data_IF_262271108839
#
_entry.id   IF_262271108839
#
_cell.length_a   1.000
_cell.length_b   1.000
_cell.length_c   1.000
_cell.angle_alpha   90.00
_cell.angle_beta   90.00
_cell.angle_gamma   90.00
#
_symmetry.space_group_name_H-M   'P 1'
#
loop_
_entity.id
_entity.type
_entity.pdbx_description
1 polymer ?
#
# COMPACT_ATOMS: atom_id res chain seq x y z
N UNK A 1 -18.35 -14.16 21.15
CA UNK A 1 -19.33 -13.95 21.62
C UNK A 1 -19.99 -15.38 22.36
N UNK A 2 -20.78 -15.84 22.93
CA UNK A 2 -21.37 -16.96 23.69
C UNK A 2 -22.06 -17.67 22.71
N UNK A 3 -21.95 -18.67 22.52
CA UNK A 3 -22.14 -20.11 21.95
C UNK A 3 -23.91 -19.97 22.76
N UNK A 4 -25.17 -20.13 22.18
CA UNK A 4 -26.35 -20.64 22.22
C UNK A 4 -26.61 -22.04 21.58
N UNK A 5 -27.00 -22.54 22.20
CA UNK A 5 -27.63 -24.32 21.63
C UNK A 5 -29.27 -23.98 21.92
N UNK A 6 -29.91 -24.23 20.47
CA UNK A 6 -31.31 -24.62 20.61
C UNK A 6 -31.90 -25.36 19.77
N UNK A 7 -32.27 -26.63 20.63
CA UNK A 7 -33.15 -28.12 20.13
C UNK A 7 -34.17 -28.54 18.86
N UNK A 8 -33.98 -29.25 18.45
CA UNK A 8 -34.85 -29.71 17.22
C UNK A 8 -36.04 -30.46 18.15
N UNK A 9 -37.04 -30.76 18.21
CA UNK A 9 -38.37 -30.58 18.52
C UNK A 9 -38.47 -31.95 17.43
N UNK A 10 -38.73 -32.80 17.24
CA UNK A 10 -39.13 -34.11 15.91
C UNK A 10 -40.73 -34.10 16.34
N UNK A 11 -41.33 -33.82 15.24
CA UNK A 11 -42.81 -34.00 15.12
C UNK A 11 -42.94 -35.53 14.48
N UNK A 12 -43.98 -36.07 15.45
CA UNK A 12 -44.21 -37.14 15.60
C UNK A 12 -45.92 -36.78 15.16
N UNK A 13 -45.88 -37.83 13.76
CA UNK A 13 -47.48 -37.65 12.71
C UNK A 13 -48.10 -39.24 13.63
N UNK A 14 -49.11 -39.46 14.14
CA UNK A 14 -49.95 -40.50 14.41
C UNK A 14 -51.22 -40.88 13.49
N UNK A 15 -51.37 -41.50 12.54
CA UNK A 15 -52.36 -41.65 11.95
C UNK A 15 -53.61 -42.37 12.83
N UNK A 16 -54.69 -41.90 12.99
CA UNK A 16 -56.02 -42.87 13.39
C UNK A 16 -56.66 -42.83 11.73
N UNK A 17 -57.17 -44.05 12.48
CA UNK A 17 -58.26 -44.95 11.54
C UNK A 17 -58.22 -46.32 11.28
N UNK A 18 -59.69 -46.25 12.15
CA UNK A 18 -60.85 -47.58 12.28
C UNK A 18 -60.05 -49.30 12.37
N UNK A 19 -60.68 -49.82 13.34
CA UNK A 19 -60.66 -50.94 13.46
C UNK A 19 -62.02 -51.25 13.88
N UNK A 20 -62.86 -52.11 12.65
CA UNK A 20 -64.37 -52.36 12.80
C UNK A 20 -64.50 -53.69 13.96
N UNK A 21 -65.24 -53.52 15.16
CA UNK A 21 -65.47 -55.31 15.36
C UNK A 21 -66.13 -56.38 14.54
N UNK A 22 -65.93 -57.20 14.37
CA UNK A 22 -67.53 -58.30 14.61
C UNK A 22 -67.49 -59.29 15.91
N UNK A 23 -68.81 -59.63 15.97
CA UNK A 23 -68.89 -60.55 17.36
C UNK A 23 -69.52 -62.03 17.05
N UNK A 24 -68.62 -63.43 17.84
CA UNK A 24 -69.65 -64.24 17.35
C UNK A 24 -69.03 -65.13 16.93
N UNK A 25 -69.10 -66.43 18.12
CA UNK A 25 -69.85 -67.17 18.82
C UNK A 25 -69.65 -68.39 19.26
N UNK A 26 -70.10 -69.19 20.45
CA UNK A 26 -69.14 -70.52 21.09
C UNK A 26 -70.33 -71.29 20.01
N UNK A 27 -69.48 -72.43 19.17
CA UNK A 27 -70.13 -73.30 18.74
C UNK A 27 -69.30 -74.75 18.58
N UNK A 28 -69.35 -76.02 19.43
CA UNK A 28 -68.51 -76.98 19.59
C UNK A 28 -68.76 -78.26 18.11
N UNK A 29 -68.04 -78.73 18.31
CA UNK A 29 -68.17 -80.45 17.65
C UNK A 29 -68.15 -80.17 15.87
N UNK A 30 -67.09 -80.70 15.68
CA UNK A 30 -67.29 -82.14 14.84
C UNK A 30 -67.44 -82.51 13.64
N UNK A 31 -65.93 -82.05 12.55
CA UNK A 31 -66.59 -82.36 11.21
C UNK A 31 -65.21 -82.37 10.54
N UNK A 32 -63.79 -82.72 11.18
CA UNK A 32 -62.84 -82.36 10.14
C UNK A 32 -62.63 -82.99 8.79
N UNK A 33 -63.25 -83.23 7.60
CA UNK A 33 -62.76 -82.87 6.33
C UNK A 33 -61.46 -83.30 6.53
N UNK A 34 -60.82 -84.11 6.77
CA UNK A 34 -59.53 -84.38 6.27
C UNK A 34 -59.12 -83.83 4.85
N UNK A 35 -58.08 -83.08 4.53
CA UNK A 35 -57.62 -82.64 3.18
C UNK A 35 -57.71 -83.73 2.30
N UNK A 36 -57.69 -83.70 1.49
CA UNK A 36 -57.11 -84.74 0.15
C UNK A 36 -55.66 -85.20 0.09
N UNK A 37 -55.70 -86.34 0.14
CA UNK A 37 -53.77 -86.56 -0.05
C UNK A 37 -53.14 -85.71 -1.00
N UNK A 38 -51.91 -84.94 0.04
CA UNK A 38 -51.14 -83.91 -1.14
C UNK A 38 -51.28 -82.74 -0.19
N UNK A 39 -52.59 -82.61 0.53
CA UNK A 39 -53.17 -81.08 0.92
C UNK A 39 -53.31 -81.24 2.04
N UNK A 40 -53.02 -80.04 3.08
CA UNK A 40 -53.20 -79.62 4.42
C UNK A 40 -54.16 -78.63 4.79
N UNK A 41 -54.65 -78.29 6.00
CA UNK A 41 -55.32 -77.77 6.44
C UNK A 41 -54.54 -76.23 7.19
N UNK A 42 -54.77 -75.31 6.03
CA UNK A 42 -54.16 -74.03 6.61
C UNK A 42 -55.38 -73.22 6.97
N UNK A 43 -55.54 -72.52 8.20
CA UNK A 43 -56.70 -71.91 8.42
C UNK A 43 -58.13 -72.31 7.65
N UNK A 44 -58.83 -73.76 8.03
CA UNK A 44 -59.86 -74.27 7.40
C UNK A 44 -59.82 -74.50 6.15
N UNK A 45 -59.00 -73.86 5.55
CA UNK A 45 -58.50 -74.45 3.66
C UNK A 45 -57.82 -75.28 3.55
N UNK A 46 -58.05 -76.06 2.89
CA UNK A 46 -56.91 -77.53 2.24
C UNK A 46 -56.30 -76.52 1.08
N UNK A 47 -55.10 -76.67 1.30
CA UNK A 47 -53.68 -75.85 0.47
C UNK A 47 -52.98 -76.95 0.26
N UNK A 48 -51.99 -76.74 -0.86
CA UNK A 48 -51.24 -77.87 -1.09
C UNK A 48 -50.12 -77.99 0.11
N UNK A 49 -49.25 -79.09 0.44
CA UNK A 49 -48.81 -79.24 0.98
C UNK A 49 -46.84 -79.20 0.58
N UNK A 50 -46.75 -78.73 -0.54
CA UNK A 50 -46.01 -78.22 -1.36
C UNK A 50 -46.22 -76.84 -2.24
N UNK A 51 -46.96 -76.19 -1.63
CA UNK A 51 -47.25 -74.24 -1.89
C UNK A 51 -46.52 -73.90 -0.95
N UNK A 52 -45.65 -72.73 -1.47
CA UNK A 52 -44.45 -72.26 0.03
C UNK A 52 -45.14 -70.97 0.09
N UNK A 53 -46.41 -70.87 -0.37
CA UNK A 53 -47.35 -69.39 -0.14
C UNK A 53 -48.09 -69.49 1.18
N UNK A 54 -48.49 -71.28 1.73
CA UNK A 54 -48.76 -71.54 2.54
C UNK A 54 -48.02 -72.53 3.24
N UNK A 55 -46.90 -72.74 3.39
CA UNK A 55 -45.59 -73.23 3.62
C UNK A 55 -45.44 -74.75 3.11
N UNK A 56 -44.35 -75.04 3.91
CA UNK A 56 -44.04 -76.71 3.27
C UNK A 56 -44.51 -77.77 4.31
N UNK A 57 -44.56 -78.96 4.02
CA UNK A 57 -45.11 -79.96 4.62
C UNK A 57 -46.26 -79.64 5.74
N UNK A 58 -46.32 -80.02 7.09
CA UNK A 58 -47.35 -79.57 7.50
C UNK A 58 -47.49 -78.16 8.24
N UNK A 59 -46.72 -77.59 7.82
CA UNK A 59 -46.57 -76.01 8.58
C UNK A 59 -47.28 -74.95 7.53
N UNK A 60 -47.78 -74.04 7.98
CA UNK A 60 -48.62 -73.55 7.76
C UNK A 60 -48.09 -72.25 7.53
N UNK A 61 -46.95 -71.85 8.19
CA UNK A 61 -45.77 -70.62 7.63
C UNK A 61 -45.31 -70.38 6.54
N UNK A 62 -45.91 -69.41 5.42
CA UNK A 62 -45.15 -69.20 4.17
C UNK A 62 -43.78 -69.23 4.14
N UNK A 63 -43.18 -69.41 3.36
CA UNK A 63 -41.86 -69.74 3.13
C UNK A 63 -41.23 -68.19 3.09
N UNK A 64 -40.31 -67.82 3.91
CA UNK A 64 -39.41 -66.62 3.58
C UNK A 64 -37.85 -66.79 3.81
N UNK A 65 -37.38 -66.33 2.29
CA UNK A 65 -35.75 -66.88 2.25
C UNK A 65 -35.12 -65.34 1.66
N UNK A 66 -34.24 -64.61 1.60
CA UNK A 66 -33.60 -63.45 1.29
C UNK A 66 -33.51 -63.21 0.13
N UNK A 67 -33.73 -62.50 -1.13
CA UNK A 67 -33.33 -62.49 -2.38
C UNK A 67 -33.62 -63.71 -3.00
N UNK A 68 -34.57 -64.45 -2.87
CA UNK A 68 -34.26 -65.77 -3.87
C UNK A 68 -36.58 -65.68 -4.19
N UNK A 69 -36.96 -66.79 -4.78
CA UNK A 69 -38.42 -67.05 -4.95
C UNK A 69 -38.09 -68.31 -4.38
N UNK A 70 -39.57 -69.04 -3.84
CA UNK A 70 -39.68 -69.62 -2.66
C UNK A 70 -40.09 -71.02 -2.92
N UNK A 71 -39.52 -71.88 -2.96
CA UNK A 71 -40.00 -73.43 -3.02
C UNK A 71 -40.03 -74.61 -1.73
N UNK A 72 -40.86 -75.43 -2.03
CA UNK A 72 -40.70 -76.70 -0.90
C UNK A 72 -39.79 -78.01 -1.87
N UNK A 73 -39.19 -77.95 -0.72
CA UNK A 73 -38.10 -79.13 -0.66
C UNK A 73 -38.17 -80.33 0.48
N UNK A 74 -38.81 -81.45 -0.15
CA UNK A 74 -39.01 -82.42 0.88
C UNK A 74 -39.66 -82.28 2.04
N UNK A 75 -41.17 -81.50 1.43
CA UNK A 75 -41.54 -80.68 3.18
C UNK A 75 -40.94 -79.36 3.87
N UNK A 76 -39.80 -79.26 3.39
CA UNK A 76 -39.60 -78.11 4.32
C UNK A 76 -39.14 -76.44 2.88
N UNK A 77 -38.84 -75.37 3.38
CA UNK A 77 -38.93 -74.18 2.64
C UNK A 77 -37.71 -73.86 2.60
N UNK A 78 -37.23 -73.97 0.94
CA UNK A 78 -35.96 -74.08 0.29
C UNK A 78 -35.92 -72.64 -0.96
N UNK A 79 -34.77 -72.66 -0.99
CA UNK A 79 -34.26 -71.64 -2.06
C UNK A 79 -35.31 -72.25 -3.34
N UNK A 80 -35.62 -71.30 -4.42
CA UNK A 80 -36.43 -71.77 -5.58
C UNK A 80 -35.79 -71.39 -6.45
N UNK A 81 -35.40 -70.03 -7.26
CA UNK A 81 -34.04 -69.37 -7.90
C UNK A 81 -34.02 -67.58 -7.18
N UNK A 82 -32.62 -67.66 -7.12
CA UNK A 82 -32.02 -66.28 -6.66
C UNK A 82 -32.68 -65.23 -7.57
N UNK A 83 -32.99 -64.18 -7.14
CA UNK A 83 -33.49 -62.68 -7.57
C UNK A 83 -31.92 -62.58 -8.77
N UNK A 84 -32.12 -61.74 -9.73
CA UNK A 84 -31.17 -61.38 -10.75
C UNK A 84 -29.71 -60.76 -10.21
N UNK A 85 -28.64 -60.70 -9.92
CA UNK A 85 -27.63 -60.32 -9.47
C UNK A 85 -27.44 -60.93 -8.02
N UNK A 86 -27.80 -62.22 -7.91
CA UNK A 86 -28.08 -62.99 -6.01
C UNK A 86 -27.66 -64.39 -6.41
N UNK A 87 -27.09 -64.84 -5.71
CA UNK A 87 -26.11 -65.94 -5.72
C UNK A 87 -26.40 -67.00 -4.34
N UNK A 88 -26.98 -67.97 -4.04
CA UNK A 88 -26.61 -68.81 -2.71
C UNK A 88 -24.98 -69.62 -2.76
N UNK A 89 -24.40 -68.91 -1.78
CA UNK A 89 -23.23 -69.27 -1.95
C UNK A 89 -22.00 -70.40 -0.72
N UNK A 90 -23.00 -70.33 0.45
CA UNK A 90 -22.99 -71.24 1.30
C UNK A 90 -23.66 -72.46 0.84
N UNK A 91 -24.70 -72.68 0.19
CA UNK A 91 -25.15 -74.05 -0.04
C UNK A 91 -26.58 -74.42 0.54
N UNK A 92 -26.56 -73.31 1.49
CA UNK A 92 -28.00 -73.50 2.92
C UNK A 92 -29.32 -72.77 2.22
N UNK A 93 -29.78 -73.52 1.53
CA UNK A 93 -31.43 -72.94 1.34
C UNK A 93 -32.20 -72.30 1.94
N UNK A 94 -32.36 -72.63 3.44
CA UNK A 94 -32.20 -71.83 4.54
C UNK A 94 -31.99 -70.41 4.46
N UNK A 95 -31.33 -69.65 4.51
CA UNK A 95 -30.42 -68.49 4.41
C UNK A 95 -30.81 -67.88 2.96
N UNK A 96 -30.90 -68.34 2.08
CA UNK A 96 -31.02 -67.65 1.02
C UNK A 96 -30.36 -67.72 -0.25
N UNK A 97 -30.46 -66.33 -0.90
CA UNK A 97 -29.15 -66.02 -1.82
C UNK A 97 -28.92 -64.72 -1.54
N UNK A 98 -27.61 -64.96 -0.33
CA UNK A 98 -26.96 -64.33 0.69
C UNK A 98 -26.36 -63.33 -0.07
N UNK A 99 -25.54 -63.95 -1.37
CA UNK A 99 -24.49 -62.81 -2.02
C UNK A 99 -25.04 -62.10 -2.93
N UNK A 100 -24.69 -60.84 -2.78
CA UNK A 100 -25.34 -60.12 -4.22
C UNK A 100 -23.61 -59.61 -5.00
N UNK A 101 -23.76 -60.95 -6.24
CA UNK A 101 -22.72 -61.14 -7.53
C UNK A 101 -22.61 -59.94 -8.63
N UNK A 102 -23.58 -59.23 -8.27
CA UNK A 102 -23.96 -58.09 -8.92
C UNK A 102 -22.69 -56.65 -8.48
N UNK A 103 -22.62 -56.73 -7.24
CA UNK A 103 -21.49 -55.65 -6.95
C UNK A 103 -20.82 -56.47 -5.57
N UNK A 104 -20.94 -57.48 -5.30
CA UNK A 104 -19.62 -57.99 -4.12
C UNK A 104 -18.40 -58.55 -5.20
N UNK A 105 -17.20 -57.65 -4.67
CA UNK A 105 -15.81 -57.82 -5.38
C UNK A 105 -15.74 -59.26 -4.76
N UNK A 106 -15.95 -60.00 -4.08
CA UNK A 106 -15.09 -61.21 -3.79
C UNK A 106 -16.33 -61.94 -4.26
N UNK A 107 -17.31 -61.77 -4.98
CA UNK A 107 -17.68 -62.72 -5.14
C UNK A 107 -18.69 -62.31 -7.03
N UNK A 108 -17.76 -61.57 -7.65
CA UNK A 108 -18.34 -61.13 -8.75
C UNK A 108 -18.58 -62.28 -10.09
N UNK A 109 -20.10 -62.09 -10.49
CA UNK A 109 -20.33 -62.66 -11.90
C UNK A 109 -21.10 -64.04 -10.56
N UNK A 110 -20.33 -64.72 -10.07
CA UNK A 110 -20.43 -66.09 -9.21
C UNK A 110 -19.71 -66.00 -7.90
N UNK A 111 -19.73 -67.09 -6.72
CA UNK A 111 -19.45 -67.11 -5.45
C UNK A 111 -18.01 -67.45 -5.89
N UNK A 112 -17.52 -66.88 -4.92
CA UNK A 112 -16.15 -67.04 -5.08
C UNK A 112 -15.33 -66.61 -6.13
N UNK A 113 -15.93 -65.76 -6.82
CA UNK A 113 -15.00 -65.05 -7.96
C UNK A 113 -14.59 -63.77 -7.47
N UNK A 114 -13.39 -63.42 -6.89
CA UNK A 114 -12.81 -62.33 -6.59
C UNK A 114 -12.53 -62.01 -7.42
N UNK A 115 -12.49 -60.58 -7.30
CA UNK A 115 -11.42 -59.26 -8.31
C UNK A 115 -10.36 -59.35 -7.82
N UNK A 116 -9.86 -58.32 -8.71
CA UNK A 116 -8.53 -58.24 -8.50
C UNK A 116 -8.52 -57.16 -6.88
N UNK A 117 -7.10 -56.81 -6.74
CA UNK A 117 -6.73 -55.60 -6.31
C UNK A 117 -7.37 -54.39 -6.96
N UNK A 118 -7.60 -54.95 -7.99
CA UNK A 118 -7.20 -53.20 -9.16
C UNK A 118 -8.86 -53.26 -9.99
N UNK A 119 -9.32 -53.96 -9.30
CA UNK A 119 -10.91 -53.69 -10.45
C UNK A 119 -12.03 -54.17 -9.62
N UNK A 120 -13.02 -53.41 -9.94
CA UNK A 120 -14.38 -53.51 -9.05
C UNK A 120 -15.70 -54.39 -9.87
N UNK A 121 -16.33 -54.82 -9.03
CA UNK A 121 -17.67 -55.58 -9.52
C UNK A 121 -18.74 -54.64 -10.20
N UNK A 122 -18.89 -54.46 -11.20
CA UNK A 122 -19.87 -54.00 -12.47
C UNK A 122 -20.81 -55.01 -13.01
N UNK A 123 -22.12 -54.82 -12.45
CA UNK A 123 -23.29 -55.60 -12.68
C UNK A 123 -22.46 -57.20 -13.26
N UNK A 124 -21.90 -58.00 -11.81
CA UNK A 124 -21.33 -59.50 -12.04
C UNK A 124 -19.67 -59.23 -12.59
N UNK A 125 -19.52 -58.54 -13.71
CA UNK A 125 -18.23 -58.48 -14.31
C UNK A 125 -16.75 -57.76 -13.08
N UNK A 126 -15.46 -58.30 -13.12
CA UNK A 126 -14.88 -57.49 -12.72
C UNK A 126 -14.07 -56.89 -13.87
N UNK A 127 -14.44 -55.25 -13.66
CA UNK A 127 -13.98 -54.26 -14.65
C UNK A 127 -13.20 -53.57 -14.20
N UNK A 128 -11.95 -53.41 -14.64
CA UNK A 128 -10.48 -52.30 -14.36
C UNK A 128 -11.28 -51.19 -13.99
N UNK A 129 -11.00 -50.50 -13.06
CA UNK A 129 -10.90 -49.58 -12.25
C UNK A 129 -10.10 -49.23 -11.05
N UNK A 130 -9.04 -48.93 -11.56
CA UNK A 130 -7.57 -48.84 -10.75
C UNK A 130 -7.79 -47.91 -9.82
N UNK A 131 -8.45 -46.80 -9.31
CA UNK A 131 -8.80 -45.95 -8.97
C UNK A 131 -10.14 -45.26 -8.09
N UNK A 132 -10.28 -45.40 -7.24
CA UNK A 132 -11.38 -45.11 -6.07
C UNK A 132 -11.19 -43.51 -6.47
N UNK A 133 -12.25 -43.18 -6.06
CA UNK A 133 -13.20 -41.79 -6.03
C UNK A 133 -12.00 -40.69 -5.46
N UNK A 134 -11.36 -39.45 -6.28
CA UNK A 134 -10.07 -39.10 -5.95
C UNK A 134 -9.23 -39.43 -6.45
N UNK A 135 -8.95 -40.09 -7.14
CA UNK A 135 -7.24 -40.58 -7.39
C UNK A 135 -7.48 -40.91 -8.77
N UNK A 136 -6.30 -41.28 -9.68
CA UNK A 136 -6.33 -41.33 -11.07
C UNK A 136 -4.91 -41.80 -11.17
N UNK A 137 -4.89 -42.86 -12.40
CA UNK A 137 -4.19 -43.72 -13.36
C UNK A 137 -3.10 -42.85 -13.97
N UNK A 138 -2.48 -42.18 -14.06
CA UNK A 138 -1.20 -40.98 -15.21
C UNK A 138 -1.46 -41.42 -16.54
N UNK A 139 -0.22 -42.78 -15.83
CA UNK A 139 0.25 -43.31 -16.97
C UNK A 139 -0.28 -44.54 -17.49
N UNK A 140 -1.32 -44.50 -17.77
CA UNK A 140 -2.54 -45.50 -17.88
C UNK A 140 -2.00 -46.89 -17.58
N UNK A 141 -1.26 -47.44 -16.59
CA UNK A 141 -0.81 -48.83 -16.02
C UNK A 141 -1.03 -49.34 -14.94
N UNK A 142 -2.26 -50.09 -15.60
CA UNK A 142 -2.81 -50.97 -14.28
C UNK A 142 -2.13 -51.78 -13.05
N UNK A 143 -1.00 -51.46 -13.90
CA UNK A 143 -0.15 -52.83 -13.28
C UNK A 143 0.56 -52.08 -11.53
N UNK A 144 1.03 -50.84 -11.69
CA UNK A 144 1.67 -49.71 -10.90
C UNK A 144 1.01 -49.32 -10.35
N UNK A 145 -0.51 -49.08 -10.40
CA UNK A 145 -1.17 -48.31 -9.32
C UNK A 145 -1.77 -47.13 -9.62
N UNK A 146 -2.48 -46.13 -8.90
CA UNK A 146 -2.64 -44.53 -9.00
C UNK A 146 -1.45 -43.93 -8.66
N UNK A 147 -1.28 -43.12 -9.14
CA UNK A 147 0.01 -42.28 -9.24
C UNK A 147 0.05 -41.00 -8.67
N UNK A 148 -1.45 -40.12 -8.79
CA UNK A 148 -2.10 -39.46 -7.75
C UNK A 148 -3.35 -39.09 -7.26
N UNK A 149 -3.09 -38.19 -6.55
CA UNK A 149 -4.76 -37.84 -5.65
C UNK A 149 -5.24 -36.69 -6.71
N UNK A 150 -6.51 -36.56 -7.01
CA UNK A 150 -7.44 -35.61 -7.56
C UNK A 150 -7.47 -34.59 -6.75
N UNK A 151 -8.00 -33.30 -7.38
CA UNK A 151 -8.46 -32.43 -6.02
C UNK A 151 -7.17 -31.43 -6.06
N UNK A 152 -5.85 -31.91 -6.35
CA UNK A 152 -5.13 -31.38 -6.09
C UNK A 152 -4.84 -29.53 -7.00
N UNK A 153 -3.64 -29.18 -6.48
CA UNK A 153 -3.28 -27.94 -7.34
C UNK A 153 -2.64 -28.38 -8.53
N UNK A 154 -1.70 -29.99 -8.53
CA UNK A 154 -1.27 -30.12 -9.52
C UNK A 154 -2.04 -31.01 -10.86
N UNK A 155 -3.12 -32.02 -10.34
CA UNK A 155 -4.41 -32.61 -10.58
C UNK A 155 -5.65 -32.12 -10.41
N UNK A 156 -6.39 -31.13 -10.74
CA UNK A 156 -7.46 -30.75 -10.14
C UNK A 156 -8.62 -31.71 -10.20
N UNK A 157 -8.59 -32.13 -12.02
CA UNK A 157 -9.63 -33.20 -12.37
C UNK A 157 -9.00 -34.10 -12.86
N UNK A 158 -8.47 -33.91 -13.12
CA UNK A 158 -7.83 -35.46 -14.32
C UNK A 158 -5.68 -34.83 -14.04
N UNK A 159 -4.71 -36.48 -14.55
CA UNK A 159 -3.73 -36.01 -14.37
C UNK A 159 -3.04 -35.00 -15.25
N UNK A 160 -2.00 -34.10 -14.56
CA UNK A 160 -1.50 -33.11 -15.30
C UNK A 160 -2.42 -31.73 -15.59
N UNK A 161 -3.58 -31.59 -15.14
CA UNK A 161 -4.85 -30.65 -14.67
C UNK A 161 -4.46 -29.63 -13.65
N UNK A 162 -2.88 -29.05 -14.02
CA UNK A 162 -2.61 -27.80 -13.69
C UNK A 162 -3.10 -26.40 -12.70
N UNK A 163 -3.32 -25.92 -12.27
CA UNK A 163 -3.70 -24.50 -11.92
C UNK A 163 -2.84 -23.88 -12.47
N UNK A 164 -2.73 -22.56 -12.89
CA UNK A 164 -1.75 -21.88 -13.00
C UNK A 164 -2.47 -20.59 -13.75
N UNK A 165 -3.14 -20.11 -12.73
CA UNK A 165 -4.12 -18.76 -12.90
C UNK A 165 -3.05 -17.84 -12.88
N UNK A 166 -3.17 -17.07 -13.69
CA UNK A 166 -1.82 -15.51 -13.83
C UNK A 166 -2.19 -14.50 -12.79
N UNK A 167 -1.49 -14.16 -12.14
CA UNK A 167 -1.14 -13.54 -10.98
C UNK A 167 -2.26 -13.67 -9.89
N UNK A 168 -2.29 -14.86 -9.58
CA UNK A 168 -3.48 -15.21 -8.59
C UNK A 168 -3.19 -16.34 -7.98
N UNK A 169 -3.43 -16.54 -6.29
CA UNK A 169 -3.75 -17.47 -5.81
C UNK A 169 -4.92 -18.43 -6.64
N UNK A 170 -4.84 -19.87 -6.48
CA UNK A 170 -5.33 -20.49 -7.04
C UNK A 170 -6.57 -21.80 -5.97
N UNK A 171 -7.28 -22.36 -6.01
CA UNK A 171 -7.73 -23.18 -5.42
C UNK A 171 -8.65 -24.40 -6.43
N UNK A 172 -8.68 -25.59 -6.08
CA UNK A 172 -9.13 -26.57 -6.52
C UNK A 172 -9.98 -27.09 -6.11
N UNK A 173 -11.89 -26.53 -6.69
CA UNK A 173 -12.77 -26.89 -6.32
C UNK A 173 -13.77 -27.23 -6.97
N UNK A 174 -14.37 -28.88 -6.23
CA UNK A 174 -14.96 -29.66 -6.73
C UNK A 174 -14.42 -30.04 -8.64
N UNK A 175 -13.35 -30.01 -8.76
CA UNK A 175 -12.41 -30.68 -10.00
C UNK A 175 -12.41 -29.34 -10.95
N UNK A 176 -12.25 -27.95 -10.50
CA UNK A 176 -12.11 -27.28 -11.14
C UNK A 176 -11.27 -26.69 -10.73
N UNK A 177 -10.29 -25.40 -11.53
CA UNK A 177 -9.42 -24.27 -11.30
C UNK A 177 -9.73 -23.19 -10.66
N UNK A 178 -10.04 -22.82 -9.65
CA UNK A 178 -11.33 -21.50 -9.23
C UNK A 178 -9.76 -20.61 -8.58
N UNK A 179 -10.04 -19.27 -8.83
CA UNK A 179 -9.52 -18.29 -8.53
C UNK A 179 -10.20 -17.94 -7.16
N UNK A 180 -8.86 -17.90 -6.10
CA UNK A 180 -9.23 -17.68 -4.58
C UNK A 180 -9.17 -16.00 -4.43
N UNK A 181 -8.19 -15.69 -4.75
CA UNK A 181 -7.41 -14.32 -5.10
C UNK A 181 -6.51 -13.98 -5.52
N UNK A 182 -6.46 -12.93 -6.29
CA UNK A 182 -5.60 -11.70 -6.76
C UNK A 182 -4.17 -11.37 -6.35
N UNK A 183 -3.23 -11.84 -6.96
CA UNK A 183 -2.07 -11.33 -6.23
C UNK A 183 -2.47 -9.67 -5.97
N UNK A 184 -1.11 -9.41 -5.24
CA UNK A 184 -1.16 -7.80 -4.91
C UNK A 184 -1.15 -6.84 -6.08
N UNK A 185 -1.78 -5.68 -6.46
CA UNK A 185 -1.72 -5.00 -7.54
C UNK A 185 -2.23 -5.86 -8.82
N UNK A 186 -2.91 -6.53 -9.10
CA UNK A 186 -3.75 -7.09 -10.33
C UNK A 186 -5.14 -7.48 -9.47
N UNK A 187 -6.03 -7.10 -10.67
CA UNK A 187 -7.63 -7.33 -10.68
C UNK A 187 -8.26 -8.48 -12.06
N UNK A 188 -9.30 -9.64 -11.61
CA UNK A 188 -9.79 -9.36 -12.32
C UNK A 188 -11.13 -8.53 -13.44
N UNK A 189 -10.19 -8.58 -14.24
CA UNK A 189 -11.45 -7.32 -15.01
C UNK A 189 -12.72 -7.75 -16.45
N UNK A 190 -12.33 -8.85 -16.79
CA UNK A 190 -13.45 -9.21 -17.66
C UNK A 190 -13.94 -10.55 -16.67
N UNK A 191 -13.93 -10.99 -15.56
CA UNK A 191 -14.56 -11.88 -14.09
C UNK A 191 -14.80 -13.30 -14.60
N UNK A 192 -13.50 -13.85 -15.68
CA UNK A 192 -13.01 -15.34 -16.02
C UNK A 192 -12.14 -15.85 -15.52
N UNK A 193 -12.55 -16.79 -14.60
CA UNK A 193 -11.74 -17.47 -13.35
C UNK A 193 -10.44 -18.09 -14.44
N UNK A 194 -11.00 -18.85 -15.28
CA UNK A 194 -9.66 -19.55 -16.62
C UNK A 194 -8.49 -18.46 -16.63
N UNK A 195 -8.54 -17.35 -17.20
CA UNK A 195 -7.62 -16.13 -17.25
C UNK A 195 -6.81 -15.52 -16.27
N UNK A 196 -7.17 -15.70 -14.62
CA UNK A 196 -6.71 -15.41 -13.79
C UNK A 196 -7.07 -13.94 -13.30
N UNK A 197 -5.74 -12.83 -12.88
CA UNK A 197 -5.72 -11.44 -12.68
C UNK A 197 -5.29 -11.38 -13.70
N UNK A 198 -5.46 -10.67 -14.99
CA UNK A 198 -4.96 -10.44 -16.32
C UNK A 198 -4.65 -8.84 -16.44
N UNK A 199 -4.92 -7.97 -15.47
CA UNK A 199 -4.58 -6.29 -15.04
C UNK A 199 -4.02 -6.11 -14.16
N UNK A 200 -2.62 -5.52 -14.55
CA UNK A 200 -2.21 -4.96 -13.45
C UNK A 200 -2.81 -3.40 -13.25
N UNK A 201 -3.34 -3.45 -12.21
CA UNK A 201 -3.97 -1.85 -11.28
C UNK A 201 -3.21 -1.21 -10.68
N UNK A 202 -1.44 -1.35 -10.74
CA UNK A 202 -0.90 -0.44 -10.33
C UNK A 202 -0.27 0.44 -11.39
N UNK A 203 -0.20 0.03 -12.78
CA UNK A 203 0.28 0.59 -13.89
C UNK A 203 -0.24 0.98 -14.98
N UNK A 204 -1.62 0.07 -14.95
CA UNK A 204 -2.24 0.40 -16.27
C UNK A 204 -3.40 1.71 -16.08
N UNK A 205 -2.56 2.43 -17.15
CA UNK A 205 -3.75 3.86 -16.95
C UNK A 205 -5.35 3.76 -17.05
N UNK A 206 -5.90 2.42 -18.03
CA UNK A 206 -7.29 2.05 -18.15
C UNK A 206 -7.62 1.77 -16.83
N UNK A 207 -7.15 1.27 -15.91
CA UNK A 207 -7.76 0.06 -15.03
C UNK A 207 -6.68 0.86 -13.24
N UNK A 208 -6.86 1.59 -13.30
CA UNK A 208 -5.32 2.42 -12.28
C UNK A 208 -6.70 2.37 -11.03
N UNK A 209 -5.85 1.47 -10.17
CA UNK A 209 -6.52 0.94 -8.58
C UNK A 209 -7.38 -0.18 -8.28
N UNK A 210 -8.21 -0.32 -9.52
CA UNK A 210 -9.67 -0.78 -10.11
C UNK A 210 -10.13 -0.83 -11.50
N UNK A 211 -10.43 -2.44 -11.97
CA UNK A 211 -10.73 -2.46 -12.90
C UNK A 211 -11.94 -1.51 -13.77
N UNK A 212 -11.74 -0.42 -15.18
CA UNK A 212 -12.30 0.22 -15.37
C UNK A 212 -11.86 1.80 -14.93
N UNK A 213 -11.07 2.14 -13.79
CA UNK A 213 -10.66 3.20 -13.57
C UNK A 213 -9.53 3.99 -14.37
N UNK A 214 -10.18 4.61 -15.60
CA UNK A 214 -9.13 5.15 -16.59
C UNK A 214 -8.94 6.65 -15.88
N UNK A 215 -7.56 7.18 -15.92
CA UNK A 215 -6.85 7.84 -15.20
C UNK A 215 -7.20 9.07 -16.11
N UNK A 216 -7.66 10.66 -15.56
CA UNK A 216 -8.09 11.54 -16.60
C UNK A 216 -6.67 12.55 -16.25
N UNK A 217 -6.38 13.56 -17.22
CA UNK A 217 -5.84 14.45 -17.59
C UNK A 217 -5.32 13.77 -19.51
N UNK A 218 -5.79 12.59 -19.99
CA UNK A 218 -5.20 12.54 -21.18
C UNK A 218 -3.64 11.91 -21.31
N UNK A 219 -2.75 12.68 -22.48
CA UNK A 219 -1.64 12.31 -22.09
C UNK A 219 -0.44 12.69 -21.37
N UNK A 220 -0.74 13.06 -20.26
CA UNK A 220 -0.25 13.72 -19.04
C UNK A 220 -0.40 12.69 -17.88
N UNK A 221 -1.38 11.40 -18.07
CA UNK A 221 -2.19 10.81 -16.91
C UNK A 221 -1.15 9.68 -16.60
N UNK A 222 -0.79 9.25 -15.60
CA UNK A 222 -0.04 8.49 -15.38
C UNK A 222 -0.81 7.32 -14.19
N UNK A 223 -0.20 6.16 -13.75
CA UNK A 223 -0.57 5.37 -12.87
C UNK A 223 0.71 4.80 -12.41
N UNK A 224 0.26 5.00 -10.62
CA UNK A 224 1.79 4.92 -10.07
C UNK A 224 0.67 4.09 -8.91
N UNK A 225 1.50 2.88 -8.67
CA UNK A 225 1.15 2.16 -7.40
C UNK A 225 -0.61 2.54 -6.73
N UNK A 226 -1.33 2.61 -8.23
CA UNK A 226 -3.29 2.01 -8.30
C UNK A 226 -3.42 3.67 -7.84
N UNK A 227 -2.84 4.75 -7.92
CA UNK A 227 -3.29 6.38 -8.00
C UNK A 227 -2.45 6.69 -9.26
N UNK A 228 -4.03 7.35 -9.73
CA UNK A 228 -3.84 8.75 -10.78
C UNK A 228 -2.90 9.49 -10.59
N UNK A 229 -2.19 9.91 -11.48
CA UNK A 229 -1.42 11.10 -11.18
C UNK A 229 -1.43 12.06 -12.66
N UNK A 230 -0.98 13.36 -12.58
CA UNK A 230 0.33 13.75 -13.91
C UNK A 230 1.33 13.46 -13.71
N UNK A 231 1.88 13.43 -15.15
CA UNK A 231 3.95 13.64 -15.44
C UNK A 231 3.47 15.27 -15.85
N UNK A 232 3.45 16.33 -14.91
CA UNK A 232 3.80 17.76 -15.56
C UNK A 232 5.17 17.98 -15.86
N UNK A 233 4.99 19.28 -16.61
CA UNK A 233 6.30 19.51 -17.05
C UNK A 233 7.02 20.09 -16.40
N UNK A 234 8.45 20.42 -16.32
CA UNK A 234 9.12 21.26 -15.13
C UNK A 234 8.75 22.53 -15.33
N UNK A 235 8.43 22.95 -14.08
CA UNK A 235 8.04 24.21 -13.85
C UNK A 235 6.11 24.16 -13.59
N UNK A 236 5.56 22.83 -13.63
CA UNK A 236 4.22 23.52 -13.10
C UNK A 236 4.05 21.92 -12.69
N UNK A 237 2.74 21.85 -11.72
CA UNK A 237 2.32 20.81 -11.14
C UNK A 237 0.66 21.10 -10.67
N UNK A 238 0.19 19.70 -10.55
CA UNK A 238 -1.39 19.08 -9.69
C UNK A 238 -1.35 19.45 -8.46
N UNK A 239 -1.14 20.38 -8.11
CA UNK A 239 -1.43 20.86 -6.40
C UNK A 239 -2.45 21.04 -5.98
N UNK A 240 -3.93 20.89 -6.78
CA UNK A 240 -5.05 20.52 -6.27
C UNK A 240 -5.68 19.07 -5.58
N UNK A 241 -4.37 17.83 -6.76
CA UNK A 241 -4.23 16.59 -6.53
C UNK A 241 -6.03 16.73 -7.61
N UNK A 242 -6.41 17.15 -8.37
CA UNK A 242 -6.88 17.07 -9.51
C UNK A 242 -6.81 17.04 -10.70
N UNK A 243 -6.55 15.27 -10.84
CA UNK A 243 -6.08 15.36 -12.42
C UNK A 243 -7.48 15.61 -14.01
N UNK A 244 -8.00 16.61 -13.31
CA UNK A 244 -9.25 16.50 -14.59
C UNK A 244 -8.65 17.94 -14.84
N UNK A 245 -8.15 19.01 -13.93
CA UNK A 245 -8.00 20.27 -14.48
C UNK A 245 -6.50 20.55 -15.13
N UNK A 246 -5.61 19.54 -15.09
CA UNK A 246 -4.43 19.26 -15.11
C UNK A 246 -2.89 19.97 -14.14
N UNK A 247 -2.32 20.53 -15.14
CA UNK A 247 -1.27 20.83 -14.10
C UNK A 247 -1.06 22.39 -13.82
N UNK A 248 -2.27 22.71 -13.05
CA UNK A 248 -2.64 24.26 -13.12
C UNK A 248 -2.01 25.11 -12.58
N UNK A 249 -0.66 24.87 -12.07
CA UNK A 249 -0.20 25.77 -10.68
C UNK A 249 1.28 25.73 -11.39
N UNK A 250 1.63 27.07 -11.61
CA UNK A 250 2.91 27.54 -12.09
C UNK A 250 3.78 27.54 -10.91
N UNK A 251 4.96 26.66 -10.92
CA UNK A 251 5.59 26.16 -9.69
C UNK A 251 6.83 27.02 -9.95
N UNK A 252 7.42 28.13 -11.36
CA UNK A 252 8.65 28.36 -11.55
C UNK A 252 8.15 29.67 -11.16
N UNK A 253 7.35 30.52 -11.14
CA UNK A 253 6.75 31.88 -10.63
C UNK A 253 5.98 32.12 -9.48
N UNK A 254 5.21 31.00 -9.01
CA UNK A 254 4.11 31.15 -8.08
C UNK A 254 4.72 31.35 -6.41
N UNK A 255 5.05 32.52 -5.96
CA UNK A 255 5.82 32.53 -4.69
C UNK A 255 4.53 31.41 -3.56
N UNK A 256 3.89 30.91 -3.77
CA UNK A 256 3.00 29.92 -2.57
C UNK A 256 3.54 28.32 -3.06
N UNK A 257 4.08 28.29 -4.61
CA UNK A 257 4.46 27.06 -5.01
C UNK A 257 5.66 26.76 -5.57
N UNK A 258 6.55 27.38 -4.81
CA UNK A 258 8.29 27.90 -5.65
C UNK A 258 9.01 26.73 -5.57
N UNK A 259 8.72 26.13 -6.94
CA UNK A 259 10.06 25.00 -6.85
C UNK A 259 8.84 23.79 -6.32
N UNK A 260 7.80 23.65 -6.51
CA UNK A 260 6.86 22.33 -5.50
C UNK A 260 5.85 22.61 -5.25
N UNK A 261 4.99 22.09 -5.57
CA UNK A 261 3.13 22.18 -4.97
C UNK A 261 3.46 22.30 -3.19
N UNK A 262 2.72 23.47 -2.88
CA UNK A 262 2.57 24.15 -1.65
C UNK A 262 3.87 24.50 -0.98
N UNK A 263 5.24 24.59 -1.46
CA UNK A 263 6.59 25.16 -1.15
C UNK A 263 6.37 27.17 -0.98
N UNK A 264 5.65 27.17 -0.49
CA UNK A 264 5.37 28.89 -0.33
C UNK A 264 6.98 29.17 0.33
N UNK A 265 7.56 30.68 -0.43
CA UNK A 265 8.53 31.74 0.04
C UNK A 265 8.05 31.85 1.23
N UNK A 266 8.88 31.95 2.32
CA UNK A 266 8.41 32.49 3.83
C UNK A 266 8.68 33.91 3.95
N UNK A 267 7.94 34.25 4.95
CA UNK A 267 7.78 35.86 5.28
C UNK A 267 8.49 35.72 6.53
N UNK A 268 9.74 34.94 6.89
CA UNK A 268 10.16 35.49 8.26
C UNK A 268 11.73 36.29 8.02
N UNK A 269 11.15 37.55 8.55
CA UNK A 269 12.44 38.51 8.17
C UNK A 269 12.73 38.55 6.67
N UNK A 270 11.42 38.84 6.34
CA UNK A 270 11.47 39.17 4.95
C UNK A 270 10.50 40.52 4.07
N UNK A 271 11.58 41.43 3.69
CA UNK A 271 10.65 42.22 3.48
C UNK A 271 10.23 42.31 2.30
N UNK A 272 10.68 41.73 1.64
CA UNK A 272 10.31 41.40 -0.60
C UNK A 272 10.75 40.02 -0.32
N UNK A 273 9.48 39.14 -1.09
CA UNK A 273 9.76 37.86 -1.56
C UNK A 273 9.05 37.53 -3.12
N UNK A 274 9.63 36.95 -4.17
CA UNK A 274 9.34 36.35 -5.58
C UNK A 274 9.89 34.89 -5.55
N UNK A 275 9.25 34.33 -7.01
CA UNK A 275 9.74 33.30 -7.22
C UNK A 275 10.52 33.59 -8.39
N UNK A 276 11.50 32.99 -8.79
CA UNK A 276 12.48 32.80 -10.34
C UNK A 276 12.92 31.46 -10.22
N UNK A 277 11.98 30.94 -11.33
CA UNK A 277 12.69 29.41 -11.51
C UNK A 277 12.81 28.31 -10.84
N UNK A 278 11.47 28.32 -9.91
CA UNK A 278 11.44 27.31 -8.66
C UNK A 278 12.45 27.98 -7.39
N UNK A 279 12.92 28.76 -7.26
CA UNK A 279 13.75 29.21 -6.45
C UNK A 279 13.25 30.44 -5.50
N UNK A 280 12.91 30.54 -4.20
CA UNK A 280 12.60 31.61 -3.19
C UNK A 280 13.43 32.65 -3.66
N UNK A 281 13.05 34.24 -4.12
CA UNK A 281 14.21 35.12 -4.10
C UNK A 281 13.63 36.11 -3.00
N UNK A 282 14.21 36.30 -1.82
CA UNK A 282 14.00 37.08 -0.38
C UNK A 282 14.83 37.86 -0.09
N UNK A 283 14.37 39.25 -0.50
CA UNK A 283 15.27 40.49 0.22
C UNK A 283 15.05 40.70 1.88
N UNK A 284 15.92 40.16 2.69
CA UNK A 284 15.74 40.41 4.13
C UNK A 284 15.39 41.72 4.46
N UNK A 285 14.74 41.57 5.56
CA UNK A 285 14.63 43.13 6.21
C UNK A 285 16.01 43.60 6.85
N UNK A 286 16.11 44.73 7.28
CA UNK A 286 17.66 45.24 7.91
C UNK A 286 18.28 44.22 8.92
N UNK A 287 19.19 44.11 8.60
CA UNK A 287 20.09 43.41 9.80
C UNK A 287 19.65 41.85 9.87
N UNK A 288 18.96 41.40 8.87
CA UNK A 288 18.94 39.94 8.86
C UNK A 288 19.34 39.44 7.64
N UNK A 289 19.65 38.12 6.98
CA UNK A 289 20.26 37.78 5.77
C UNK A 289 19.80 36.52 5.58
N UNK A 290 19.87 35.94 4.63
CA UNK A 290 19.41 34.50 3.73
C UNK A 290 20.65 33.93 3.55
N UNK A 291 21.53 32.87 4.59
CA UNK A 291 22.68 32.28 4.22
C UNK A 291 22.64 30.79 3.74
N UNK A 292 21.59 30.57 4.22
CA UNK A 292 21.59 29.20 3.53
C UNK A 292 20.56 28.82 2.21
N UNK A 293 20.86 29.70 1.02
CA UNK A 293 20.51 30.00 -0.15
C UNK A 293 21.26 29.45 -1.48
N UNK A 294 21.21 28.54 -2.46
CA UNK A 294 20.07 28.21 -2.48
C UNK A 294 19.27 26.97 -1.75
N UNK A 295 18.27 27.48 -1.41
CA UNK A 295 17.71 26.62 -0.20
C UNK A 295 17.07 25.13 -0.73
N UNK A 296 17.98 23.89 -1.03
CA UNK A 296 17.10 22.89 -1.57
C UNK A 296 16.04 22.24 -0.76
N UNK A 297 15.70 23.04 0.61
CA UNK A 297 14.72 22.61 0.93
C UNK A 297 13.46 23.53 1.38
N UNK A 298 12.70 23.24 2.73
CA UNK A 298 11.83 24.70 2.72
C UNK A 298 12.39 25.85 2.76
N UNK A 299 11.86 27.09 1.85
CA UNK A 299 12.48 28.53 2.79
C UNK A 299 12.17 28.91 3.85
N UNK A 300 13.12 29.27 4.68
CA UNK A 300 13.29 29.29 5.96
C UNK A 300 13.07 31.16 5.67
N UNK A 301 13.39 31.92 4.90
CA UNK A 301 13.30 33.38 4.93
C UNK A 301 14.96 33.76 5.15
N UNK A 302 14.91 35.00 5.53
CA UNK A 302 15.95 35.44 6.41
C UNK A 302 16.34 35.46 7.83
N UNK A 303 16.55 33.97 7.73
CA UNK A 303 16.89 33.16 9.05
C UNK A 303 17.87 33.19 9.67
N UNK A 304 18.83 34.35 9.46
CA UNK A 304 20.41 34.43 10.19
C UNK A 304 20.31 36.22 10.44
N UNK A 305 20.29 36.78 12.08
CA UNK A 305 20.69 38.18 12.54
C UNK A 305 22.04 38.05 12.21
N UNK A 306 22.12 39.47 11.35
CA UNK A 306 23.67 39.63 11.02
C UNK A 306 24.05 40.69 12.00
N UNK A 307 23.44 40.92 12.95
CA UNK A 307 23.92 42.67 13.86
C UNK A 307 24.06 41.93 15.06
N UNK A 308 24.13 41.41 15.51
CA UNK A 308 24.80 41.06 16.89
C UNK A 308 25.28 39.26 16.47
N UNK A 309 25.82 38.90 15.39
CA UNK A 309 26.43 37.78 15.41
C UNK A 309 28.19 37.45 14.56
N UNK A 310 28.88 36.99 15.84
CA UNK A 310 30.06 36.79 15.47
C UNK A 310 30.56 36.23 14.22
N UNK A 311 29.68 35.22 13.98
CA UNK A 311 29.88 34.15 12.81
C UNK A 311 29.63 35.24 11.61
N UNK A 312 28.49 36.32 11.49
CA UNK A 312 28.09 36.72 10.01
C UNK A 312 27.78 38.02 10.61
N UNK A 313 28.70 39.01 11.24
CA UNK A 313 28.66 40.39 10.96
C UNK A 313 28.43 40.92 10.13
N UNK A 314 27.30 41.47 10.41
CA UNK A 314 27.02 42.17 8.67
C UNK A 314 26.53 41.64 7.53
N UNK A 315 26.69 40.70 7.31
CA UNK A 315 26.78 39.43 6.06
C UNK A 315 27.13 38.05 6.16
N UNK A 316 26.57 37.26 5.35
CA UNK A 316 26.61 35.65 5.64
C UNK A 316 28.09 35.51 5.48
N UNK A 317 28.52 34.69 6.45
CA UNK A 317 29.85 34.11 6.60
C UNK A 317 31.22 35.28 6.94
N UNK A 318 30.65 36.47 7.30
CA UNK A 318 31.59 37.26 7.61
C UNK A 318 32.12 37.29 9.47
N UNK A 319 32.67 36.02 9.55
CA UNK A 319 33.20 35.47 11.08
C UNK A 319 34.58 36.27 11.38
N UNK A 320 33.92 37.20 12.63
CA UNK A 320 34.88 38.04 13.72
C UNK A 320 35.80 36.87 13.81
N UNK A 321 36.80 36.97 12.80
CA UNK A 321 38.15 36.17 13.17
C UNK A 321 38.89 36.85 13.98
N UNK A 322 39.83 36.12 15.04
CA UNK A 322 40.50 36.21 16.06
C UNK A 322 39.57 36.65 17.83
N UNK A 323 38.46 36.43 17.50
CA UNK A 323 38.18 36.43 18.92
C UNK A 323 36.88 38.20 18.60
N UNK A 324 36.80 38.94 17.47
CA UNK A 324 36.62 39.94 17.67
C UNK A 324 34.76 40.13 17.48
N UNK A 325 34.48 40.90 18.35
CA UNK A 325 32.98 41.00 18.76
C UNK A 325 32.16 41.77 17.22
N UNK A 326 31.04 41.23 16.92
CA UNK A 326 29.80 41.95 16.39
C UNK A 326 29.45 43.11 17.14
N UNK A 327 28.92 44.33 15.97
CA UNK A 327 28.34 45.75 16.79
C UNK A 327 29.56 46.51 17.12
N UNK A 328 30.43 46.62 16.51
CA UNK A 328 31.64 47.13 16.73
C UNK A 328 32.52 48.36 15.53
N UNK A 329 32.16 49.53 15.91
CA UNK A 329 32.68 50.80 14.87
C UNK A 329 32.25 51.95 14.87
N UNK A 330 33.14 52.74 14.23
CA UNK A 330 32.29 54.55 14.13
C UNK A 330 31.19 54.19 13.14
N UNK A 331 30.13 54.76 13.86
CA UNK A 331 29.00 55.72 13.11
C UNK A 331 27.91 54.53 13.23
N UNK A 332 27.78 53.38 13.74
CA UNK A 332 26.63 52.90 14.11
C UNK A 332 26.55 51.19 12.89
N UNK A 333 27.80 51.68 12.39
CA UNK A 333 28.37 50.00 11.44
C UNK A 333 28.11 48.86 11.92
N UNK A 334 27.26 47.69 11.44
CA UNK A 334 27.87 46.70 12.57
C UNK A 334 28.78 45.82 11.67
N UNK A 335 29.92 45.57 12.02
CA UNK A 335 31.16 45.62 11.24
C UNK A 335 32.40 44.78 13.06
N UNK A 336 32.75 43.97 12.33
CA UNK A 336 33.68 43.20 13.27
C UNK A 336 34.58 44.34 14.11
N UNK A 337 34.69 44.37 15.59
CA UNK A 337 35.47 45.02 16.43
C UNK A 337 36.00 44.26 17.17
N UNK A 338 36.64 44.98 18.53
CA UNK A 338 37.05 44.80 19.57
C UNK A 338 36.47 45.40 21.30
N UNK A 339 36.02 45.11 22.00
CA UNK A 339 36.03 44.87 23.63
C UNK A 339 37.17 44.96 24.73
N UNK A 340 38.27 44.17 24.33
CA UNK A 340 38.91 43.78 24.99
C UNK A 340 40.54 43.91 24.43
N UNK A 341 41.57 44.18 25.08
CA UNK A 341 43.08 44.10 24.51
C UNK A 341 43.55 43.00 23.73
N UNK A 342 42.84 42.00 24.24
CA UNK A 342 42.89 40.26 23.82
C UNK A 342 42.36 39.68 22.84
N UNK A 343 41.33 40.33 22.24
CA UNK A 343 40.83 40.08 20.75
C UNK A 343 41.64 40.74 19.36
N UNK A 344 42.77 41.55 19.84
CA UNK A 344 42.99 42.35 18.62
C UNK A 344 44.37 41.25 18.16
N UNK A 345 44.82 40.11 18.73
CA UNK A 345 45.76 39.66 18.87
C UNK A 345 47.04 39.93 19.40
N UNK A 346 47.68 38.59 19.47
CA UNK A 346 48.45 38.62 20.84
C UNK A 346 49.88 38.82 20.43
N UNK A 347 50.34 39.35 20.51
CA UNK A 347 51.87 39.81 20.39
C UNK A 347 51.93 41.67 20.23
N UNK A 348 52.94 42.37 21.43
CA UNK A 348 53.34 43.86 21.38
C UNK A 348 52.30 44.78 22.49
N UNK A 349 52.58 45.84 21.71
CA UNK A 349 51.93 46.92 21.47
C UNK A 349 50.72 46.79 21.06
N UNK A 350 49.55 46.14 21.25
CA UNK A 350 48.30 46.17 20.57
C UNK A 350 47.19 46.63 22.34
N UNK A 351 46.40 47.19 21.75
CA UNK A 351 45.07 47.45 22.45
C UNK A 351 43.61 47.90 21.96
N UNK A 352 42.64 47.39 22.24
CA UNK A 352 41.15 47.86 22.00
C UNK A 352 41.06 49.33 21.91
N UNK A 353 41.04 50.40 21.46
CA UNK A 353 40.67 51.57 21.03
C UNK A 353 39.08 51.66 21.57
N UNK A 354 38.76 52.15 22.69
CA UNK A 354 37.50 52.42 23.56
C UNK A 354 36.83 53.49 22.78
N UNK A 355 37.43 54.94 22.22
CA UNK A 355 36.33 55.22 21.41
C UNK A 355 35.88 55.42 20.22
N UNK A 356 36.65 54.01 19.64
CA UNK A 356 36.55 53.63 18.37
C UNK A 356 35.91 51.92 18.45
N UNK A 357 36.35 51.30 19.17
CA UNK A 357 36.08 49.96 18.94
C UNK A 357 36.50 48.97 18.16
N UNK A 358 37.94 49.47 17.55
CA UNK A 358 38.72 48.80 16.85
C UNK A 358 39.92 48.90 17.76
N UNK A 359 41.06 47.85 16.82
CA UNK A 359 42.56 47.26 17.18
C UNK A 359 43.39 48.53 16.55
N UNK A 360 43.93 48.78 17.81
CA UNK A 360 45.58 49.31 17.63
C UNK A 360 46.76 49.15 18.09
N UNK A 361 47.22 48.98 16.72
CA UNK A 361 48.45 48.09 16.81
C UNK A 361 49.90 49.48 16.28
N UNK A 362 50.50 49.28 17.43
CA UNK A 362 52.09 50.10 17.21
C UNK A 362 51.62 51.34 17.42
N UNK A 363 50.40 51.64 17.83
CA UNK A 363 49.61 53.11 18.20
C UNK A 363 48.89 53.53 16.87
N UNK A 364 48.81 52.64 15.82
CA UNK A 364 48.09 52.86 14.83
C UNK A 364 46.54 52.51 14.89
N UNK A 365 45.14 53.23 14.93
CA UNK A 365 44.32 52.65 15.00
C UNK A 365 43.70 51.62 13.50
N UNK A 366 43.41 50.38 13.40
CA UNK A 366 43.63 49.85 12.23
C UNK A 366 42.31 49.82 11.64
N UNK A 367 41.63 49.35 10.34
CA UNK A 367 40.51 49.32 10.26
C UNK A 367 39.37 48.82 10.67
N UNK A 368 37.98 48.29 10.36
CA UNK A 368 37.28 47.48 11.17
C UNK A 368 37.41 45.99 10.25
N UNK A 369 37.23 45.18 11.30
CA UNK A 369 37.74 43.56 10.88
C UNK A 369 39.18 43.49 11.00
N UNK A 370 40.32 43.97 11.32
CA UNK A 370 41.67 43.63 11.12
C UNK A 370 42.09 43.69 12.76
N UNK A 371 42.89 42.69 12.30
CA UNK A 371 43.83 42.03 13.45
C UNK A 371 45.56 42.49 13.54
N UNK A 372 46.23 42.61 14.67
CA UNK A 372 47.47 43.03 14.89
C UNK A 372 48.29 41.77 14.65
N UNK A 373 49.04 41.74 13.48
CA UNK A 373 49.95 40.90 13.54
C UNK A 373 51.45 40.98 13.46
N UNK A 374 52.65 40.94 13.90
CA UNK A 374 53.38 41.38 14.08
C UNK A 374 53.63 43.45 14.44
N UNK A 375 52.41 43.63 15.28
CA UNK A 375 52.92 45.34 15.72
C UNK A 375 51.97 46.11 14.74
N UNK A 376 51.26 45.54 13.85
CA UNK A 376 50.97 46.06 12.64
C UNK A 376 49.47 45.46 12.68
N UNK A 377 48.54 46.84 11.56
CA UNK A 377 47.26 46.06 11.27
C UNK A 377 47.23 45.17 9.87
N UNK A 378 46.62 44.06 9.90
CA UNK A 378 46.36 42.88 9.27
C UNK A 378 45.10 43.03 8.72
N UNK A 379 44.92 42.41 7.44
CA UNK A 379 43.51 41.91 6.62
C UNK A 379 43.46 40.21 6.43
N UNK A 380 43.31 39.32 6.88
CA UNK A 380 43.32 38.07 6.45
C UNK A 380 44.60 37.69 6.82
N UNK A 381 45.51 37.83 7.18
CA UNK A 381 46.91 37.49 7.31
C UNK A 381 47.89 38.59 6.05
N UNK A 382 47.10 39.48 5.33
CA UNK A 382 47.68 39.82 4.36
C UNK A 382 47.93 41.66 4.86
N UNK A 383 48.32 42.13 4.31
CA UNK A 383 48.34 43.95 4.04
C UNK A 383 47.40 44.59 4.82
N UNK A 384 47.18 46.06 5.64
CA UNK A 384 46.23 46.46 5.91
C UNK A 384 45.27 46.80 4.77
N UNK A 385 43.96 47.23 5.42
CA UNK A 385 43.09 48.04 4.40
C UNK A 385 43.62 49.30 4.30
N UNK A 386 43.32 50.14 2.94
CA UNK A 386 43.35 51.48 2.83
C UNK A 386 42.42 51.90 3.80
N UNK A 387 42.34 53.41 4.42
CA UNK A 387 41.56 54.13 5.08
C UNK A 387 40.26 53.97 4.00
N UNK A 388 39.04 53.50 5.04
CA UNK A 388 38.54 53.92 4.96
C UNK A 388 37.27 52.71 4.53
N UNK A 389 38.25 51.61 4.11
CA UNK A 389 37.75 49.99 3.90
C UNK A 389 37.34 49.12 5.15
N UNK A 390 36.83 47.88 4.55
CA UNK A 390 36.60 47.03 5.60
C UNK A 390 37.27 46.22 4.89
N UNK A 391 38.08 45.31 6.39
CA UNK A 391 38.95 43.68 6.02
C UNK A 391 37.21 42.75 6.29
N UNK A 392 37.21 41.69 5.34
CA UNK A 392 35.50 40.84 5.37
C UNK A 392 36.63 39.79 5.25
N UNK A 393 35.69 38.93 5.43
CA UNK A 393 35.81 37.15 5.11
C UNK A 393 35.35 37.06 4.05
N UNK A 394 33.93 37.10 3.51
CA UNK A 394 33.33 37.29 2.73
C UNK A 394 32.76 38.35 2.20
N UNK A 395 33.16 39.20 0.76
CA UNK A 395 33.84 38.22 -0.08
C UNK A 395 35.24 38.90 1.22
N UNK A 396 36.50 37.54 0.96
CA UNK A 396 37.73 38.17 1.49
C UNK A 396 38.71 38.84 1.05
N UNK A 397 38.97 39.59 1.84
CA UNK A 397 39.77 40.93 1.60
C UNK A 397 39.45 42.68 1.87
N UNK A 398 40.23 43.81 1.62
CA UNK A 398 39.82 44.72 1.63
C UNK A 398 38.40 45.21 0.77
N UNK A 399 37.46 45.68 1.50
CA UNK A 399 36.55 46.47 0.30
C UNK A 399 35.96 47.61 0.64
N UNK A 400 35.30 48.78 -0.01
CA UNK A 400 35.17 50.27 0.13
C UNK A 400 34.03 50.11 0.89
N UNK A 401 33.50 50.43 1.60
CA UNK A 401 31.72 50.06 2.03
C UNK A 401 31.06 51.83 1.90
N UNK A 402 32.15 52.61 1.20
CA UNK A 402 31.10 54.41 1.13
C UNK A 402 30.60 53.58 -0.64
N UNK A 403 31.45 53.20 -1.24
CA UNK A 403 30.83 53.30 -2.85
C UNK A 403 30.37 51.66 -3.51
N UNK A 404 31.19 50.76 -2.80
CA UNK A 404 30.84 49.24 -3.05
C UNK A 404 29.58 48.93 -2.96
N UNK A 405 28.93 48.57 -3.98
CA UNK A 405 27.22 48.42 -4.41
C UNK A 405 27.09 46.83 -3.93
N UNK A 406 28.12 45.94 -3.84
CA UNK A 406 28.15 44.90 -3.42
C UNK A 406 28.27 44.62 -1.39
N UNK A 407 28.92 45.88 -0.64
CA UNK A 407 29.19 45.81 0.14
C UNK A 407 29.20 47.33 1.15
N UNK A 408 27.73 47.99 1.09
CA UNK A 408 27.72 49.16 0.77
C UNK A 408 27.27 49.09 2.81
N UNK A 409 28.40 49.70 3.05
CA UNK A 409 28.16 50.22 4.80
C UNK A 409 28.85 48.83 5.56
N UNK A 410 28.75 47.63 4.92
CA UNK A 410 28.96 46.28 5.83
C UNK A 410 29.74 45.42 5.07
N UNK A 411 30.43 44.33 5.06
CA UNK A 411 30.83 43.25 4.25
C UNK A 411 29.23 42.42 3.80
N UNK A 412 29.88 42.23 2.77
CA UNK A 412 28.27 41.21 1.60
C UNK A 412 27.23 41.88 1.64
N UNK A 413 27.07 43.19 2.48
CA UNK A 413 25.89 43.96 2.37
C UNK A 413 25.96 44.78 0.99
N UNK A 414 24.42 43.67 -0.12
CA UNK A 414 24.95 44.43 -0.93
C UNK A 414 23.58 45.39 -1.30
N UNK A 415 23.45 45.89 -2.12
CA UNK A 415 22.37 47.12 -2.35
C UNK A 415 21.37 46.02 -3.21
N UNK A 416 19.88 46.90 -3.09
CA UNK A 416 18.97 45.96 -4.12
C UNK A 416 19.56 46.56 -5.06
N UNK A 417 18.63 45.85 -5.63
CA UNK A 417 18.82 45.74 -7.48
C UNK A 417 18.11 47.04 -8.00
N UNK A 418 19.20 48.04 -8.76
CA UNK A 418 18.51 49.48 -8.97
C UNK A 418 19.58 50.33 -8.35
N UNK A 419 19.76 49.94 -6.76
CA UNK A 419 20.71 51.18 -5.94
C UNK A 419 22.05 51.04 -6.11
N UNK A 420 22.19 51.82 -5.89
CA UNK A 420 23.74 52.77 -6.09
C UNK A 420 24.24 52.62 -4.47
N UNK A 421 25.29 52.64 -4.14
CA UNK A 421 26.35 52.90 -2.78
C UNK A 421 26.91 54.10 -2.99
N UNK A 422 26.37 54.97 -1.94
CA UNK A 422 26.59 56.18 -1.75
C UNK A 422 26.69 56.60 -0.18
N UNK A 423 27.86 56.74 0.26
CA UNK A 423 28.44 57.11 1.71
C UNK A 423 27.81 55.98 2.64
N UNK A 424 28.22 54.91 2.62
CA UNK A 424 27.82 53.50 3.36
C UNK A 424 26.26 53.81 3.36
N UNK A 425 25.34 53.89 2.28
CA UNK A 425 24.11 54.16 2.40
C UNK A 425 23.47 53.73 0.93
N UNK A 426 22.37 52.61 0.64
CA UNK A 426 21.99 52.73 -0.21
C UNK A 426 21.28 53.02 -0.71
N UNK A 427 21.62 54.13 -2.14
CA UNK A 427 20.35 55.27 -2.75
C UNK A 427 19.54 54.35 -3.84
N UNK A 428 18.66 55.03 -4.16
CA UNK A 428 17.55 54.94 -5.64
C UNK A 428 18.00 56.05 -6.19
N UNK A 429 18.15 55.88 -7.37
CA UNK A 429 18.58 56.75 -8.64
C UNK A 429 17.16 57.26 -9.24
N UNK A 430 16.19 56.37 -9.13
CA UNK A 430 15.23 56.77 -9.87
C UNK A 430 13.84 56.26 -8.99
N UNK A 431 12.48 56.24 -9.60
CA UNK A 431 11.56 55.95 -9.03
C UNK A 431 11.05 54.66 -8.73
N UNK A 432 11.33 54.19 -10.64
CA UNK A 432 11.76 52.48 -10.67
C UNK A 432 12.56 51.97 -9.70
N UNK A 433 13.40 51.99 -8.86
CA UNK A 433 14.65 51.35 -7.96
C UNK A 433 13.40 51.32 -6.93
N UNK A 434 12.61 51.75 -6.62
CA UNK A 434 11.71 51.63 -5.39
C UNK A 434 10.62 51.03 -5.31
N UNK A 435 10.40 50.25 -6.41
CA UNK A 435 9.16 49.57 -6.73
C UNK A 435 9.34 47.95 -6.36
N UNK A 436 8.75 47.83 -5.33
CA UNK A 436 8.55 46.54 -4.98
C UNK A 436 7.36 45.78 -4.93
N UNK A 437 6.54 46.15 -5.67
CA UNK A 437 4.99 45.52 -5.55
C UNK A 437 3.71 46.68 -5.66
N UNK A 438 4.34 47.70 -5.01
CA UNK A 438 4.06 49.14 -4.94
C UNK A 438 4.52 50.50 -6.36
N UNK A 439 3.98 51.49 -6.41
CA UNK A 439 4.82 52.51 -7.03
C UNK A 439 5.45 53.12 -5.42
N UNK A 440 6.91 53.53 -5.72
CA UNK A 440 7.32 54.24 -5.36
C UNK A 440 7.85 55.86 -6.05
N UNK A 441 8.34 56.83 -4.91
CA UNK A 441 9.55 57.84 -5.38
C UNK A 441 10.47 57.92 -4.98
N UNK A 442 11.46 57.99 -5.36
CA UNK A 442 12.72 58.41 -5.49
C UNK A 442 13.29 59.88 -4.45
N UNK A 443 13.17 60.08 -3.39
CA UNK A 443 13.61 61.80 -3.19
C UNK A 443 15.43 61.81 -3.29
N UNK A 444 15.37 63.43 -2.85
CA UNK A 444 16.55 63.87 -3.58
C UNK A 444 17.89 63.65 -2.90
N UNK A 445 17.26 62.94 -1.08
CA UNK A 445 18.20 62.64 -0.42
C UNK A 445 18.59 60.60 -0.95
N UNK A 446 17.88 59.96 -1.88
CA UNK A 446 18.43 58.98 -2.33
C UNK A 446 17.24 58.03 -1.89
N UNK A 447 16.75 58.38 -0.51
CA UNK A 447 15.55 57.15 -0.23
C UNK A 447 14.07 57.06 -0.76
N UNK A 448 13.17 55.93 -0.70
CA UNK A 448 12.18 55.90 -1.21
C UNK A 448 10.95 56.46 -0.49
N UNK A 449 9.97 56.98 -1.44
CA UNK A 449 8.65 57.01 -0.37
C UNK A 449 8.06 56.02 -0.72
N UNK A 450 6.69 55.83 0.26
CA UNK A 450 5.80 54.79 0.08
C UNK A 450 4.43 55.38 0.81
N UNK A 451 3.73 55.39 -0.14
CA UNK A 451 2.41 55.98 0.21
C UNK A 451 2.12 57.00 0.99
N UNK A 452 3.18 58.16 0.68
CA UNK A 452 3.86 58.98 1.60
C UNK A 452 4.60 59.59 2.67
N UNK A 453 5.14 58.30 3.14
CA UNK A 453 6.05 57.66 4.15
C UNK A 453 7.72 57.46 3.62
N UNK A 454 8.52 58.42 4.10
CA UNK A 454 9.59 58.31 3.98
C UNK A 454 10.79 56.95 4.62
N UNK A 455 10.85 56.25 3.45
CA UNK A 455 11.68 54.64 4.05
C UNK A 455 13.04 54.54 4.60
N UNK A 456 13.27 54.41 5.39
CA UNK A 456 14.89 53.90 5.74
C UNK A 456 15.88 53.50 4.42
N UNK A 457 17.11 53.53 4.62
CA UNK A 457 18.03 53.34 3.22
C UNK A 457 17.99 52.36 2.65
N UNK A 458 17.51 51.91 1.24
CA UNK A 458 17.63 50.49 0.54
C UNK A 458 16.50 50.16 0.73
N UNK A 459 15.69 50.42 1.67
CA UNK A 459 14.00 50.09 1.43
C UNK A 459 13.16 50.51 0.04
N UNK A 460 12.16 49.53 -0.12
CA UNK A 460 11.08 49.87 -1.67
C UNK A 460 9.84 49.98 -0.77
N UNK A 461 9.08 50.21 -1.92
CA UNK A 461 7.54 50.43 -1.84
C UNK A 461 7.04 48.52 -1.92
N UNK A 462 6.59 47.95 -0.81
CA UNK A 462 6.34 47.20 -0.78
C UNK A 462 4.46 47.07 -1.51
N UNK A 463 4.38 45.59 -1.67
CA UNK A 463 2.81 45.19 -2.59
C UNK A 463 1.50 46.19 -1.46
N UNK A 464 1.77 46.10 -0.18
CA UNK A 464 0.88 47.02 0.90
C UNK A 464 1.10 48.46 0.98
N UNK A 465 2.34 48.99 -0.17
CA UNK A 465 2.44 50.45 0.07
C UNK A 465 3.52 51.11 1.22
N UNK A 466 4.00 49.74 1.63
CA UNK A 466 4.68 50.36 3.24
C UNK A 466 6.07 50.18 2.73
N UNK A 467 7.47 50.50 3.28
CA UNK A 467 8.31 50.57 3.21
C UNK A 467 9.14 49.38 3.76
N UNK A 468 9.78 48.46 2.89
CA UNK A 468 10.86 47.33 3.35
C UNK A 468 11.82 47.29 2.43
#
# INVERSE_FOLDING_TARGET
MALALAGLGVASCTQDFDQFEPRGGSGGNGGSAACPTGEKSCNGVCVSADDPAFGCGDSCAPCSVANATTACVSGACAVGTCNPGFSDCDGMGATGCEVNTAADTQNCGACGTACTTFETCNDGSCEANPCGPGTADCNMNNADGCETMLGTLLDCNFCGDVCDLANASEACTMGMCALSACDAGFDDCDMMDATGCEVNVQTDLQNCGSCGNVCPGGALATCTNGMCGLDCAAGTGDCNNDPTDGCETDTSTSVDHCGACGRACSGANVASKSCAGGVCDSTCDIGHANCTRPAMGADNGCELDVEDNDTNCGGCGNDCSGGLDCDRGPDAQKVCGCTSNQECGGGGSTSCNAGTGLCSCGGTVCAAGELCGMGACRCNGGAACPAGNLCCQNPAGCVDPATDVNNCGACGRACPTGFTCAGAVCRCDGDDDCNAGSAGTCEGNGQCTCGGTQCGAGERCLPNGMCG
#
